data_IF_164448516566
#
_entry.id   IF_164448516566
#
_cell.length_a   1.000
_cell.length_b   1.000
_cell.length_c   1.000
_cell.angle_alpha   90.00
_cell.angle_beta   90.00
_cell.angle_gamma   90.00
#
_symmetry.space_group_name_H-M   'P 1'
#
loop_
_entity.id
_entity.type
_entity.pdbx_description
1 polymer ?
#
# COMPACT_ATOMS: atom_id res chain seq x y z
N UNK A 1 -2.06 -32.08 58.31
CA UNK A 1 -2.85 -33.47 58.48
C UNK A 1 -4.02 -32.99 57.99
N UNK A 2 -4.43 -34.51 57.48
CA UNK A 2 -5.82 -34.00 56.81
C UNK A 2 -6.09 -33.47 55.00
N UNK A 3 -5.82 -34.42 54.09
CA UNK A 3 -6.66 -35.21 53.45
C UNK A 3 -7.51 -34.10 52.50
N UNK A 4 -7.35 -34.08 51.27
CA UNK A 4 -7.11 -35.58 50.02
C UNK A 4 -8.16 -35.17 49.34
N UNK A 5 -8.45 -34.81 48.01
CA UNK A 5 -9.86 -35.54 46.71
C UNK A 5 -8.93 -34.75 46.06
N UNK A 6 -8.71 -36.19 44.78
CA UNK A 6 -8.83 -35.86 43.52
C UNK A 6 -9.88 -35.80 42.99
N UNK A 7 -9.95 -35.34 41.46
CA UNK A 7 -11.00 -35.77 40.58
C UNK A 7 -10.49 -35.52 39.41
N UNK A 8 -10.40 -37.06 38.72
CA UNK A 8 -10.10 -37.28 37.91
C UNK A 8 -11.29 -37.29 36.96
N UNK A 9 -11.15 -36.47 35.84
CA UNK A 9 -12.47 -36.28 34.84
C UNK A 9 -11.67 -36.38 33.47
N UNK A 10 -12.02 -38.27 33.12
CA UNK A 10 -11.93 -38.19 31.38
C UNK A 10 -12.92 -37.78 30.48
N UNK A 11 -12.36 -37.72 29.03
CA UNK A 11 -13.52 -37.25 28.36
C UNK A 11 -13.08 -38.08 27.18
N UNK A 12 -14.03 -38.92 27.16
CA UNK A 12 -13.48 -40.15 26.45
C UNK A 12 -14.18 -39.34 24.73
N UNK A 13 -12.66 -39.59 23.76
CA UNK A 13 -12.67 -39.67 22.25
C UNK A 13 -13.50 -40.54 21.39
N UNK A 14 -15.02 -40.34 21.23
CA UNK A 14 -15.11 -40.78 19.72
C UNK A 14 -15.16 -40.81 19.00
N UNK A 15 -14.11 -41.34 18.10
CA UNK A 15 -13.88 -41.52 16.41
C UNK A 15 -14.32 -42.64 16.25
N UNK A 16 -15.26 -41.23 15.18
CA UNK A 16 -16.14 -41.67 13.94
C UNK A 16 -15.28 -41.83 12.41
N UNK A 17 -15.29 -43.11 12.43
CA UNK A 17 -14.19 -43.63 10.94
C UNK A 17 -15.31 -43.76 10.01
N UNK A 18 -15.41 -42.43 9.31
CA UNK A 18 -16.51 -42.91 8.07
C UNK A 18 -15.84 -42.97 6.89
N UNK A 19 -15.69 -43.99 6.40
CA UNK A 19 -14.97 -45.33 5.73
C UNK A 19 -16.04 -44.70 4.36
N UNK A 20 -14.52 -44.46 3.10
CA UNK A 20 -14.63 -44.69 1.50
C UNK A 20 -16.02 -45.10 0.79
N UNK A 21 -16.14 -43.92 -0.19
CA UNK A 21 -16.90 -44.69 -1.35
C UNK A 21 -15.86 -43.77 -2.21
N UNK A 22 -15.30 -44.48 -3.45
CA UNK A 22 -14.48 -43.68 -4.16
C UNK A 22 -16.22 -44.03 -5.83
N UNK A 23 -16.45 -42.22 -5.77
CA UNK A 23 -17.65 -42.46 -7.19
C UNK A 23 -16.56 -42.45 -8.25
N UNK A 24 -16.39 -43.07 -8.97
CA UNK A 24 -16.04 -43.46 -10.73
C UNK A 24 -16.72 -42.73 -11.35
N UNK A 25 -16.72 -41.41 -11.24
CA UNK A 25 -17.45 -40.95 -12.82
C UNK A 25 -16.11 -41.21 -13.95
N UNK A 26 -17.37 -41.85 -14.70
CA UNK A 26 -16.96 -42.30 -15.78
C UNK A 26 -16.13 -40.88 -16.38
N UNK A 27 -15.26 -40.76 -17.33
CA UNK A 27 -14.23 -39.92 -18.34
C UNK A 27 -14.86 -40.16 -19.79
N UNK A 28 -15.46 -39.20 -19.63
CA UNK A 28 -15.85 -39.05 -20.75
C UNK A 28 -14.67 -38.49 -21.75
N UNK A 29 -14.05 -39.42 -22.73
CA UNK A 29 -13.13 -38.89 -23.52
C UNK A 29 -13.79 -38.19 -24.83
N UNK A 30 -13.80 -36.98 -24.47
CA UNK A 30 -13.98 -35.99 -25.24
C UNK A 30 -12.39 -35.77 -26.26
N UNK A 31 -12.99 -36.53 -27.50
CA UNK A 31 -11.88 -36.83 -28.58
C UNK A 31 -11.48 -34.90 -29.01
N UNK A 32 -10.14 -34.46 -28.07
CA UNK A 32 -10.12 -33.29 -28.48
C UNK A 32 -9.38 -33.27 -30.22
N UNK A 33 -10.40 -32.59 -30.99
CA UNK A 33 -10.00 -32.00 -32.30
C UNK A 33 -8.78 -31.00 -32.51
N UNK A 34 -7.53 -30.89 -32.60
CA UNK A 34 -6.88 -29.90 -32.46
C UNK A 34 -6.63 -29.10 -33.71
N UNK A 35 -7.30 -28.51 -34.18
CA UNK A 35 -7.37 -27.68 -35.35
C UNK A 35 -5.95 -27.29 -35.70
N UNK A 36 -5.12 -27.82 -36.58
CA UNK A 36 -3.37 -27.48 -36.71
C UNK A 36 -3.75 -26.36 -37.71
N UNK A 37 -4.32 -25.46 -37.62
CA UNK A 37 -3.96 -24.10 -37.87
C UNK A 37 -2.98 -23.37 -37.08
N UNK A 38 -1.60 -23.22 -37.45
CA UNK A 38 -0.75 -22.59 -36.61
C UNK A 38 -1.66 -21.10 -36.72
N UNK A 39 -1.88 -20.24 -36.05
CA UNK A 39 -2.30 -19.28 -35.99
C UNK A 39 -1.29 -18.16 -36.61
N UNK A 40 -1.45 -17.80 -37.95
CA UNK A 40 -0.98 -16.72 -39.16
C UNK A 40 -0.45 -15.58 -38.22
N UNK A 41 0.95 -15.34 -38.08
CA UNK A 41 1.65 -14.44 -37.23
C UNK A 41 0.77 -13.26 -36.49
N UNK A 42 0.66 -12.97 -35.85
CA UNK A 42 -0.67 -11.81 -35.97
C UNK A 42 0.69 -10.56 -35.50
N UNK A 43 0.43 -9.49 -36.60
CA UNK A 43 1.47 -8.74 -36.49
C UNK A 43 1.03 -7.48 -35.19
N UNK A 44 1.39 -7.87 -33.98
CA UNK A 44 1.16 -6.84 -33.02
C UNK A 44 2.11 -5.79 -33.42
N UNK A 45 1.41 -4.64 -33.42
CA UNK A 45 1.82 -2.81 -33.28
C UNK A 45 2.95 -3.02 -32.40
N UNK A 46 4.42 -3.15 -32.63
CA UNK A 46 5.38 -2.68 -32.15
C UNK A 46 5.62 -1.75 -31.57
N UNK A 47 4.46 -1.65 -29.89
CA UNK A 47 4.61 -0.73 -29.24
C UNK A 47 6.01 0.27 -29.17
N UNK A 48 5.86 1.20 -30.08
CA UNK A 48 7.25 2.14 -30.38
C UNK A 48 7.04 2.93 -29.13
N UNK A 49 8.06 2.31 -27.97
CA UNK A 49 8.15 2.89 -26.57
C UNK A 49 9.03 3.92 -27.00
N UNK A 50 8.21 5.75 -27.76
CA UNK A 50 9.13 6.90 -27.62
C UNK A 50 9.34 7.40 -26.25
N UNK A 51 11.40 7.35 -26.70
CA UNK A 51 11.64 7.71 -24.90
C UNK A 51 11.18 9.03 -24.76
N UNK A 52 10.55 9.00 -23.50
CA UNK A 52 9.81 10.51 -22.96
C UNK A 52 11.14 11.31 -22.96
N UNK A 53 11.08 12.44 -23.33
CA UNK A 53 11.95 13.86 -23.13
C UNK A 53 12.41 13.49 -21.96
N UNK A 54 13.73 13.51 -21.26
CA UNK A 54 14.06 13.17 -19.90
C UNK A 54 13.77 14.87 -19.78
N UNK A 55 13.00 15.14 -18.85
CA UNK A 55 12.12 16.40 -18.19
C UNK A 55 13.42 16.67 -17.59
N UNK A 56 13.72 18.07 -18.75
CA UNK A 56 14.71 18.83 -18.28
C UNK A 56 13.72 19.75 -17.29
N UNK A 57 14.36 19.39 -15.88
CA UNK A 57 13.64 20.16 -14.68
C UNK A 57 14.23 21.36 -14.63
N UNK A 58 12.94 21.83 -15.42
CA UNK A 58 12.98 23.54 -15.39
C UNK A 58 12.63 24.88 -13.94
N UNK A 59 12.42 23.82 -13.17
CA UNK A 59 11.83 24.82 -12.02
C UNK A 59 13.20 24.34 -10.65
N UNK A 60 13.95 25.94 -10.28
CA UNK A 60 14.51 25.00 -9.00
C UNK A 60 13.14 24.52 -8.01
N UNK A 61 13.64 23.60 -7.23
CA UNK A 61 12.90 22.82 -6.00
C UNK A 61 12.18 23.84 -5.03
N UNK A 62 11.51 24.20 -5.18
CA UNK A 62 10.52 25.00 -4.16
C UNK A 62 10.14 24.62 -2.40
N UNK A 63 9.57 25.07 -1.80
CA UNK A 63 9.30 24.62 -0.72
C UNK A 63 7.88 23.63 -1.23
N UNK A 64 7.18 23.40 -2.06
CA UNK A 64 6.11 22.88 -2.54
C UNK A 64 6.14 21.56 -3.02
N UNK A 65 7.59 21.14 -3.35
CA UNK A 65 8.08 19.50 -3.02
C UNK A 65 7.06 18.51 -3.01
N UNK A 66 7.36 18.60 -1.69
CA UNK A 66 6.17 17.38 -0.78
C UNK A 66 5.22 17.17 -1.57
N UNK A 67 4.45 18.45 -1.78
CA UNK A 67 2.77 18.19 -2.34
C UNK A 67 2.52 18.28 -3.94
N UNK A 68 3.50 18.53 -4.70
CA UNK A 68 3.56 19.22 -5.77
C UNK A 68 2.89 17.79 -7.00
N UNK A 69 2.87 16.89 -6.63
CA UNK A 69 2.37 16.05 -7.24
C UNK A 69 0.98 15.87 -7.12
N UNK A 70 0.20 16.44 -6.28
CA UNK A 70 -1.09 16.75 -6.47
C UNK A 70 -1.62 17.74 -7.24
N UNK A 71 -0.39 18.67 -7.50
CA UNK A 71 -0.85 19.19 -9.00
C UNK A 71 -0.32 18.36 -10.46
N UNK A 72 -0.53 17.21 -10.31
CA UNK A 72 0.03 16.53 -11.46
C UNK A 72 1.73 17.24 -11.68
N UNK A 73 2.29 17.48 -11.29
CA UNK A 73 3.54 17.96 -11.71
C UNK A 73 4.56 16.39 -11.01
N UNK A 74 5.81 16.17 -11.72
CA UNK A 74 5.62 16.45 -12.72
C UNK A 74 4.29 15.63 -13.87
N UNK A 75 4.01 14.92 -13.32
CA UNK A 75 3.34 13.79 -13.81
C UNK A 75 2.00 13.45 -12.86
N UNK A 76 1.00 13.19 -13.45
CA UNK A 76 -0.35 12.94 -12.48
C UNK A 76 -0.10 11.44 -11.77
N UNK A 77 -0.87 11.31 -10.57
CA UNK A 77 -1.28 9.90 -10.31
C UNK A 77 -1.27 8.66 -11.44
N UNK A 78 -0.82 7.60 -10.90
CA UNK A 78 -0.03 7.35 -9.94
C UNK A 78 1.52 7.36 -10.47
N UNK A 79 1.77 8.33 -11.17
CA UNK A 79 3.43 8.60 -10.96
C UNK A 79 3.78 9.60 -10.71
N UNK A 80 4.88 9.29 -9.72
CA UNK A 80 5.75 10.03 -8.69
C UNK A 80 7.06 10.50 -9.45
N UNK A 81 7.52 11.99 -10.08
CA UNK A 81 8.37 12.33 -10.20
C UNK A 81 9.24 11.62 -11.63
N UNK A 82 8.08 11.20 -12.55
CA UNK A 82 8.49 9.86 -13.34
C UNK A 82 8.74 8.66 -13.32
N UNK A 83 8.48 8.35 -12.05
CA UNK A 83 8.42 7.25 -11.34
C UNK A 83 6.70 6.21 -11.62
N UNK A 84 6.85 5.31 -12.10
CA UNK A 84 5.22 5.02 -12.48
C UNK A 84 5.37 3.00 -12.12
N UNK A 85 4.78 3.16 -11.04
CA UNK A 85 4.71 1.32 -10.30
C UNK A 85 3.68 0.40 -11.45
N UNK A 86 4.20 -0.46 -11.73
CA UNK A 86 4.10 -1.47 -13.14
C UNK A 86 4.83 -1.18 -14.04
N UNK A 87 5.27 -0.13 -14.29
CA UNK A 87 6.13 0.58 -15.46
C UNK A 87 7.46 0.33 -15.66
N UNK A 88 7.80 1.27 -14.94
CA UNK A 88 9.27 2.20 -14.07
C UNK A 88 9.91 0.27 -13.56
N UNK A 89 11.05 0.53 -14.75
CA UNK A 89 12.14 -1.13 -13.81
C UNK A 89 12.98 -0.55 -12.71
N UNK A 90 13.62 -0.84 -11.76
CA UNK A 90 14.35 -0.57 -10.65
C UNK A 90 15.61 0.30 -10.98
N UNK A 91 16.04 -0.14 -12.36
CA UNK A 91 17.63 0.42 -12.56
C UNK A 91 16.94 2.02 -13.09
N UNK A 92 15.51 2.22 -14.27
CA UNK A 92 15.43 3.08 -14.72
C UNK A 92 15.10 4.01 -13.11
N UNK A 93 14.30 3.58 -12.54
CA UNK A 93 13.85 4.57 -11.37
C UNK A 93 15.02 4.93 -10.44
N UNK A 94 16.03 4.34 -10.32
CA UNK A 94 17.56 4.62 -9.78
C UNK A 94 18.04 6.14 -10.57
N UNK A 95 17.96 5.65 -12.06
CA UNK A 95 18.33 6.95 -12.59
C UNK A 95 17.49 8.25 -12.68
N UNK A 96 16.20 8.28 -12.34
CA UNK A 96 15.37 8.83 -12.54
C UNK A 96 15.75 9.58 -10.73
N UNK A 97 15.78 8.82 -9.70
CA UNK A 97 16.26 9.84 -8.64
C UNK A 97 17.91 10.16 -8.66
N UNK A 98 18.75 9.77 -9.49
CA UNK A 98 19.94 10.97 -9.70
C UNK A 98 19.31 12.38 -10.20
N UNK A 99 18.58 12.19 -10.96
CA UNK A 99 18.31 13.15 -11.86
C UNK A 99 17.22 14.36 -11.30
N UNK A 100 16.77 14.09 -9.77
CA UNK A 100 16.01 14.76 -9.02
C UNK A 100 17.27 15.51 -8.39
N UNK A 101 17.34 16.90 -8.32
CA UNK A 101 18.13 17.62 -7.48
C UNK A 101 17.95 17.78 -6.26
N UNK A 102 17.30 17.80 -5.57
CA UNK A 102 16.72 17.33 -3.91
C UNK A 102 17.23 16.55 -3.16
N UNK A 103 17.36 15.03 -3.95
CA UNK A 103 17.57 13.80 -3.75
C UNK A 103 19.22 13.61 -3.17
N UNK A 104 19.48 13.44 -2.19
CA UNK A 104 20.89 13.06 -1.77
C UNK A 104 21.41 11.66 -2.11
N UNK A 105 21.78 11.59 -2.88
CA UNK A 105 22.23 10.66 -4.52
C UNK A 105 23.44 9.73 -3.55
N UNK A 106 24.08 10.28 -2.64
CA UNK A 106 24.57 9.30 -1.25
C UNK A 106 23.99 8.91 -0.43
N UNK A 107 22.55 8.59 -0.54
CA UNK A 107 22.02 8.11 0.86
C UNK A 107 20.91 6.90 -0.38
N UNK A 108 21.11 6.72 -1.70
CA UNK A 108 20.27 6.02 -2.28
C UNK A 108 20.99 4.48 -2.28
N UNK A 109 20.27 3.81 -1.89
CA UNK A 109 20.36 2.30 -0.95
C UNK A 109 19.83 1.28 -1.79
N UNK A 110 20.56 -0.06 -1.93
CA UNK A 110 19.17 -1.02 -3.03
C UNK A 110 19.82 -2.16 -1.59
N UNK A 111 18.42 -3.05 -1.11
CA UNK A 111 18.73 -3.95 -0.07
C UNK A 111 17.83 -4.81 -0.09
N UNK A 112 17.42 -5.77 0.19
CA UNK A 112 16.65 -7.06 0.26
C UNK A 112 15.94 -6.71 1.53
N UNK A 113 14.55 -7.56 1.54
CA UNK A 113 13.57 -7.65 2.41
C UNK A 113 13.74 -8.56 2.73
N UNK A 114 14.30 -8.64 4.30
CA UNK A 114 14.63 -10.13 5.12
C UNK A 114 14.31 -11.46 4.71
N UNK A 115 14.05 -12.50 4.00
CA UNK A 115 13.80 -13.67 3.97
C UNK A 115 12.90 -13.87 2.73
N UNK A 116 12.53 -12.56 1.90
CA UNK A 116 12.12 -12.23 1.04
C UNK A 116 12.54 -12.34 -0.20
N UNK A 117 11.59 -12.50 -1.88
CA UNK A 117 12.34 -11.84 -2.62
C UNK A 117 12.52 -10.59 -3.11
N UNK A 118 11.64 -9.81 -1.88
CA UNK A 118 11.63 -8.12 -1.94
C UNK A 118 12.70 -7.52 -2.00
N UNK A 119 13.23 -6.44 -3.03
CA UNK A 119 14.02 -5.80 -2.87
C UNK A 119 13.21 -4.30 -2.54
N UNK A 120 14.29 -3.48 -1.59
CA UNK A 120 13.93 -1.70 -1.64
C UNK A 120 14.85 -0.93 -1.91
N UNK A 121 14.74 0.17 -2.62
CA UNK A 121 15.48 1.27 -3.34
C UNK A 121 15.08 1.87 -2.06
N UNK A 122 16.16 2.70 -1.14
CA UNK A 122 15.42 3.83 0.22
C UNK A 122 16.63 4.97 -0.59
N UNK A 123 16.18 5.96 -0.11
CA UNK A 123 16.58 7.30 -0.05
C UNK A 123 16.01 8.14 0.28
N UNK A 124 17.17 9.74 0.68
CA UNK A 124 17.14 10.65 1.30
C UNK A 124 16.69 11.93 0.55
N UNK A 125 16.07 12.94 1.21
CA UNK A 125 16.15 14.45 0.21
C UNK A 125 15.97 15.47 1.14
N UNK A 126 17.01 16.43 0.62
CA UNK A 126 17.57 17.88 1.62
C UNK A 126 16.24 18.74 0.41
N UNK A 127 15.44 19.36 1.76
CA UNK A 127 15.28 21.03 1.21
C UNK A 127 16.26 21.69 1.42
N UNK A 128 16.24 22.81 0.31
CA UNK A 128 17.82 23.89 0.37
C UNK A 128 17.47 24.96 1.11
N UNK A 129 16.26 25.09 1.61
CA UNK A 129 15.72 26.07 2.82
C UNK A 129 15.49 26.17 3.83
N UNK A 130 15.49 24.30 4.09
CA UNK A 130 15.47 23.88 5.72
C UNK A 130 16.32 23.71 6.80
N UNK A 131 16.60 24.38 7.73
CA UNK A 131 17.41 23.63 8.84
C UNK A 131 16.72 22.98 9.12
N UNK A 132 15.70 22.47 8.62
CA UNK A 132 15.01 20.76 9.28
C UNK A 132 15.24 19.93 8.41
N UNK A 133 14.78 18.65 8.95
CA UNK A 133 15.35 16.96 8.54
C UNK A 133 15.07 17.06 7.01
N UNK A 134 15.72 16.01 6.72
CA UNK A 134 15.78 14.92 5.70
C UNK A 134 14.74 14.37 5.30
N UNK A 135 13.39 14.52 4.51
CA UNK A 135 12.55 13.55 4.27
C UNK A 135 13.41 12.15 3.57
N UNK A 136 12.37 10.73 3.85
CA UNK A 136 12.68 9.83 2.95
C UNK A 136 11.54 9.22 2.07
N UNK A 137 12.48 7.79 1.38
CA UNK A 137 11.52 7.58 0.53
C UNK A 137 11.87 6.21 -0.12
N UNK A 138 11.07 5.41 0.25
CA UNK A 138 11.14 3.80 -0.59
C UNK A 138 10.45 3.25 -1.57
N UNK A 139 10.97 2.52 -2.17
CA UNK A 139 10.16 1.99 -3.75
C UNK A 139 10.58 0.22 -3.24
N UNK A 140 9.30 -0.38 -4.06
CA UNK A 140 9.82 -1.52 -3.76
C UNK A 140 9.47 -2.53 -4.80
N UNK A 141 10.40 -3.68 -5.31
CA UNK A 141 10.16 -4.30 -6.44
C UNK A 141 10.40 -5.77 -6.14
N UNK A 142 9.83 -6.73 -6.57
CA UNK A 142 10.72 -8.05 -6.53
C UNK A 142 11.84 -8.58 -7.02
N UNK A 143 12.83 -8.77 -6.84
CA UNK A 143 14.11 -9.14 -7.24
C UNK A 143 14.04 -10.43 -8.44
N UNK A 144 13.39 -11.36 -8.39
CA UNK A 144 12.76 -12.29 -8.57
C UNK A 144 12.45 -12.56 -10.29
N UNK A 145 11.52 -11.12 -10.02
CA UNK A 145 10.70 -10.75 -11.50
C UNK A 145 11.70 -10.56 -12.36
N UNK A 146 11.89 -10.91 -13.74
CA UNK A 146 13.33 -10.55 -14.58
C UNK A 146 12.97 -9.25 -15.17
N UNK A 147 11.98 -8.86 -15.36
CA UNK A 147 11.67 -7.22 -15.19
C UNK A 147 11.91 -5.83 -13.98
N UNK A 148 12.08 -6.73 -12.76
CA UNK A 148 12.41 -5.67 -12.08
C UNK A 148 11.54 -4.49 -12.11
N UNK A 149 10.17 -4.39 -12.12
CA UNK A 149 9.07 -3.52 -12.10
C UNK A 149 9.14 -2.67 -10.30
N UNK A 150 8.90 -1.67 -10.41
CA UNK A 150 8.61 -0.75 -8.96
C UNK A 150 7.00 -1.33 -8.69
N UNK A 151 6.99 -2.06 -7.47
CA UNK A 151 5.88 -2.65 -7.45
C UNK A 151 4.94 -1.45 -6.19
N UNK A 152 5.30 -0.47 -5.56
CA UNK A 152 5.13 0.65 -5.17
C UNK A 152 6.52 1.88 -4.78
N UNK A 153 5.64 3.04 -5.14
CA UNK A 153 6.53 3.69 -4.05
C UNK A 153 5.82 4.67 -3.38
N UNK A 154 6.75 4.83 -1.98
CA UNK A 154 6.67 5.98 -0.98
C UNK A 154 7.53 6.84 -0.35
N UNK A 155 7.08 8.22 -1.00
CA UNK A 155 7.95 9.43 -0.28
C UNK A 155 7.28 9.24 0.79
N UNK A 156 8.04 9.44 2.20
CA UNK A 156 7.83 10.12 3.43
C UNK A 156 8.18 11.16 4.11
N UNK A 157 6.37 12.15 3.77
CA UNK A 157 6.91 13.80 4.33
C UNK A 157 7.19 13.93 5.25
N UNK A 158 8.12 15.32 5.94
CA UNK A 158 7.48 15.51 7.45
C UNK A 158 6.50 15.29 8.11
N UNK A 159 6.41 15.89 9.15
CA UNK A 159 4.88 16.12 9.75
C UNK A 159 4.23 17.70 10.06
N UNK A 160 5.37 18.54 9.18
CA UNK A 160 4.72 19.79 8.74
C UNK A 160 4.27 19.76 7.61
N UNK A 161 4.63 18.95 6.46
CA UNK A 161 4.03 18.70 5.04
C UNK A 161 2.96 17.98 5.19
N UNK A 162 1.69 18.28 5.75
CA UNK A 162 0.86 17.40 5.30
C UNK A 162 -0.72 17.93 5.17
N UNK A 163 -1.57 17.09 4.09
CA UNK A 163 -2.38 17.36 2.90
C UNK A 163 -3.92 17.10 3.80
N UNK A 164 -4.87 17.99 3.54
CA UNK A 164 -5.87 17.95 4.66
C UNK A 164 -6.88 16.98 3.65
N UNK A 165 -7.85 15.98 4.19
CA UNK A 165 -8.91 15.00 3.04
C UNK A 165 -9.54 16.03 2.35
N UNK A 166 -10.15 17.43 2.99
CA UNK A 166 -10.98 18.23 1.60
C UNK A 166 -10.09 18.28 0.40
N UNK A 167 -8.80 18.77 0.84
CA UNK A 167 -8.01 18.85 -0.43
C UNK A 167 -8.01 17.94 -1.08
N UNK A 168 -7.49 17.15 -0.60
CA UNK A 168 -7.56 15.69 -1.25
C UNK A 168 -9.02 15.23 -2.04
N UNK A 169 -10.19 15.45 -1.62
CA UNK A 169 -11.63 15.18 -2.09
C UNK A 169 -11.61 16.44 -3.25
N UNK A 170 -11.44 17.50 -3.04
CA UNK A 170 -12.13 18.15 -3.93
C UNK A 170 -10.74 18.07 -5.06
N UNK A 171 -9.51 18.01 -5.23
CA UNK A 171 -8.80 17.16 -6.05
C UNK A 171 -9.08 15.89 -6.96
N UNK A 172 -9.35 14.49 -6.19
CA UNK A 172 -9.40 13.61 -6.63
C UNK A 172 -10.65 12.55 -7.12
N UNK A 173 -11.66 13.28 -6.25
CA UNK A 173 -13.42 13.22 -5.62
C UNK A 173 -12.97 12.33 -4.45
N UNK A 174 -14.28 11.64 -3.97
CA UNK A 174 -13.94 11.03 -2.84
C UNK A 174 -13.27 9.41 -2.85
N UNK A 175 -12.28 8.98 -1.88
CA UNK A 175 -11.27 8.14 -1.93
C UNK A 175 -12.78 6.43 -1.95
N UNK A 176 -12.17 5.39 -2.55
CA UNK A 176 -12.87 4.24 -3.07
C UNK A 176 -12.98 3.38 -1.28
N UNK A 177 -12.05 3.96 -0.55
CA UNK A 177 -11.71 2.97 0.56
C UNK A 177 -11.20 3.54 1.59
N UNK A 178 -11.49 3.27 3.08
CA UNK A 178 -11.15 3.84 3.92
C UNK A 178 -10.43 2.94 5.02
N UNK A 179 -9.54 2.85 5.92
CA UNK A 179 -9.02 2.02 6.64
C UNK A 179 -9.13 3.11 8.34
N UNK A 180 -9.55 2.86 8.99
CA UNK A 180 -9.82 3.09 10.47
C UNK A 180 -9.25 2.03 11.48
N UNK A 181 -7.91 2.63 12.17
CA UNK A 181 -7.17 1.25 12.95
C UNK A 181 -7.11 1.83 14.28
N UNK A 182 -7.30 1.02 15.51
CA UNK A 182 -6.83 1.19 16.54
C UNK A 182 -6.33 0.28 17.39
N UNK A 183 -5.00 0.72 17.90
CA UNK A 183 -4.20 -0.64 18.62
C UNK A 183 -3.80 0.08 19.76
N UNK A 184 -3.14 -1.23 20.30
CA UNK A 184 -2.85 -1.27 21.57
C UNK A 184 -1.32 -1.75 21.54
N UNK A 185 0.07 -0.95 21.62
CA UNK A 185 1.45 -0.95 21.14
C UNK A 185 1.90 -1.78 22.30
N UNK A 186 1.76 -0.93 24.12
CA UNK A 186 2.23 -1.14 25.02
C UNK A 186 1.45 -0.68 26.44
N UNK A 187 0.54 -1.55 26.94
CA UNK A 187 0.07 -1.02 27.97
C UNK A 187 -1.54 -0.83 27.93
N UNK A 188 -2.00 0.06 28.39
CA UNK A 188 -3.48 1.06 28.50
C UNK A 188 -3.93 2.13 27.52
N UNK A 189 -2.66 2.41 26.50
CA UNK A 189 -2.49 3.19 25.33
C UNK A 189 -3.22 2.83 24.16
N UNK A 190 -3.91 3.26 23.89
CA UNK A 190 -4.43 3.76 22.21
C UNK A 190 -4.22 4.15 21.40
N UNK A 191 -3.83 3.74 20.03
CA UNK A 191 -2.83 4.52 19.35
C UNK A 191 -3.97 4.23 17.82
N UNK A 192 -3.64 5.60 17.25
CA UNK A 192 -5.36 5.63 16.39
C UNK A 192 -4.63 6.14 14.91
N UNK A 193 -5.11 5.42 13.74
CA UNK A 193 -4.22 5.64 12.46
C UNK A 193 -5.54 5.93 11.41
N UNK A 194 -5.32 6.55 10.51
CA UNK A 194 -6.50 6.78 9.05
C UNK A 194 -5.65 6.63 8.17
N UNK A 195 -6.08 6.05 7.19
CA UNK A 195 -5.73 5.73 5.97
C UNK A 195 -7.28 5.89 4.56
N UNK A 196 -6.36 6.61 3.40
CA UNK A 196 -7.51 6.45 2.85
C UNK A 196 -7.53 5.91 1.00
N UNK A 197 -7.99 5.39 0.05
CA UNK A 197 -7.71 4.37 -1.30
C UNK A 197 -8.40 5.54 -2.08
N UNK A 198 -7.18 5.73 -3.24
CA UNK A 198 -7.93 6.50 -4.36
C UNK A 198 -7.71 5.26 -5.41
N UNK A 199 -8.28 4.83 -5.26
CA UNK A 199 -8.45 3.83 -6.25
C UNK A 199 -7.90 3.77 -7.71
N UNK A 200 -8.41 4.39 -8.60
CA UNK A 200 -8.85 5.06 -9.55
C UNK A 200 -7.10 5.20 -10.06
N UNK A 201 -6.41 6.02 -9.10
CA UNK A 201 -5.41 6.84 -9.49
C UNK A 201 -4.16 5.59 -8.73
N UNK A 202 -4.66 4.49 -7.81
CA UNK A 202 -3.19 3.87 -7.69
C UNK A 202 -2.61 4.17 -6.24
N UNK A 203 -3.34 5.38 -5.66
CA UNK A 203 -2.76 6.44 -4.23
C UNK A 203 -3.42 5.84 -3.08
N UNK A 204 -2.73 5.66 -1.78
CA UNK A 204 -3.22 5.10 -0.72
C UNK A 204 -2.16 6.11 0.39
N UNK A 205 -3.12 7.08 0.72
CA UNK A 205 -2.61 7.77 1.79
C UNK A 205 -2.79 8.10 3.26
N UNK A 206 -2.15 7.91 3.93
CA UNK A 206 -2.13 7.63 5.50
C UNK A 206 -1.56 8.73 6.24
N UNK A 207 -1.77 8.35 7.44
CA UNK A 207 -1.82 9.56 8.33
C UNK A 207 -0.40 9.14 9.06
N UNK A 208 0.35 9.81 9.16
CA UNK A 208 2.27 9.27 9.49
C UNK A 208 2.06 9.95 11.18
N UNK A 209 2.56 8.57 11.45
CA UNK A 209 2.86 8.78 13.19
C UNK A 209 1.04 8.79 13.47
N UNK A 210 0.55 8.31 14.85
CA UNK A 210 -0.05 7.70 15.62
C UNK A 210 -1.00 8.45 16.23
N UNK A 211 -2.38 8.56 16.24
CA UNK A 211 -2.93 9.93 17.09
C UNK A 211 -2.68 9.27 18.24
N UNK A 212 -3.21 9.66 19.69
CA UNK A 212 -3.61 9.19 21.04
C UNK A 212 -5.00 9.51 20.98
N UNK A 213 -5.63 10.33 20.26
CA UNK A 213 -7.35 9.86 20.44
C UNK A 213 -8.29 9.92 19.21
N UNK A 214 -8.98 9.43 19.73
CA UNK A 214 -9.96 9.11 18.12
C UNK A 214 -9.84 10.34 17.01
N UNK A 215 -9.83 9.91 15.87
CA UNK A 215 -9.47 10.66 14.95
C UNK A 215 -11.39 11.21 14.44
N UNK A 216 -10.74 12.52 14.38
CA UNK A 216 -12.55 13.30 13.69
C UNK A 216 -12.06 12.73 12.28
N UNK A 217 -13.20 12.52 11.59
CA UNK A 217 -12.62 12.23 9.90
C UNK A 217 -14.04 13.46 9.46
N UNK A 218 -13.55 14.42 9.16
CA UNK A 218 -13.76 15.46 8.88
C UNK A 218 -12.22 15.96 7.17
N UNK A 219 -13.03 17.21 6.83
CA UNK A 219 -12.24 17.67 5.95
C UNK A 219 -10.97 18.31 6.30
N UNK A 220 -10.73 18.72 7.38
CA UNK A 220 -9.17 18.86 8.46
C UNK A 220 -8.33 17.83 8.45
N UNK A 221 -9.12 16.60 8.87
CA UNK A 221 -7.88 15.85 9.34
C UNK A 221 -6.71 15.30 7.55
N UNK A 222 -5.41 15.40 8.62
CA UNK A 222 -4.05 15.99 7.40
C UNK A 222 -3.24 14.52 7.08
N UNK A 223 -2.41 14.12 6.26
CA UNK A 223 -2.15 13.21 6.27
C UNK A 223 -0.64 13.56 5.70
N UNK A 224 0.03 12.81 5.80
CA UNK A 224 1.94 13.10 5.11
C UNK A 224 2.62 11.62 5.06
N UNK A 225 1.65 11.15 5.23
CA UNK A 225 2.49 9.34 4.30
C UNK A 225 1.26 8.75 2.95
N UNK A 226 2.43 9.03 1.71
CA UNK A 226 1.74 8.42 0.28
C UNK A 226 2.58 7.33 -0.53
N UNK A 227 1.41 6.29 -0.43
CA UNK A 227 2.30 5.25 -1.63
C UNK A 227 1.86 5.18 -2.33
N UNK A 228 2.25 5.45 -4.21
CA UNK A 228 1.89 4.83 -5.07
C UNK A 228 1.78 3.69 -5.63
N UNK A 229 0.89 3.16 -6.14
CA UNK A 229 0.48 1.87 -7.05
C UNK A 229 0.14 1.92 -8.22
N UNK A 230 0.60 0.28 -8.74
CA UNK A 230 0.06 0.07 -10.37
C UNK A 230 -1.76 0.09 -10.24
N UNK A 231 -1.69 1.12 -11.60
CA UNK A 231 -2.94 0.98 -12.23
C UNK A 231 -3.43 -0.46 -12.97
N UNK A 232 -4.67 -1.21 -13.05
CA UNK A 232 -5.79 -1.16 -11.83
C UNK A 232 -4.88 -1.50 -10.21
N UNK A 233 -5.27 -0.60 -9.88
CA UNK A 233 -5.08 -1.04 -8.35
C UNK A 233 -6.21 -1.66 -7.25
N UNK A 234 -5.80 -3.02 -6.90
CA UNK A 234 -6.75 -3.73 -6.18
C UNK A 234 -6.24 -3.95 -4.91
N UNK A 235 -7.06 -3.14 -4.21
CA UNK A 235 -6.44 -3.06 -2.85
C UNK A 235 -6.54 -3.79 -2.02
N UNK A 236 -5.50 -4.18 -1.07
CA UNK A 236 -4.94 -5.73 -0.40
C UNK A 236 -6.32 -5.43 0.37
N UNK A 237 -7.66 -5.95 0.28
CA UNK A 237 -8.97 -6.27 1.10
C UNK A 237 -8.35 -6.71 2.19
N UNK A 238 -7.70 -8.03 2.31
CA UNK A 238 -7.53 -8.91 3.37
C UNK A 238 -6.30 -9.24 4.03
N UNK A 239 -5.83 -7.77 5.13
CA UNK A 239 -5.04 -8.02 6.20
C UNK A 239 -5.37 -7.96 7.19
N UNK A 240 -6.15 -9.27 7.88
CA UNK A 240 -7.05 -8.72 9.21
C UNK A 240 -5.93 -8.82 10.46
N UNK A 241 -4.60 -8.84 10.01
CA UNK A 241 -3.62 -7.79 11.53
C UNK A 241 -3.37 -6.59 11.36
N UNK A 242 -3.67 -5.77 9.82
CA UNK A 242 -3.68 -4.10 9.93
C UNK A 242 -4.66 -3.68 9.21
N UNK A 243 -5.95 -3.78 10.04
CA UNK A 243 -7.19 -3.40 9.90
C UNK A 243 -7.81 -4.06 8.84
N UNK A 244 -8.80 -3.06 8.70
CA UNK A 244 -10.42 -3.90 7.41
C UNK A 244 -9.99 -2.71 6.57
N UNK A 245 -10.25 -2.63 5.19
CA UNK A 245 -10.35 -1.69 4.39
C UNK A 245 -12.22 -2.09 4.15
N UNK A 246 -12.32 -0.67 4.31
CA UNK A 246 -14.18 -0.22 4.47
C UNK A 246 -14.17 0.47 2.81
N UNK A 247 -15.30 -0.12 1.94
CA UNK A 247 -16.00 1.15 1.18
C UNK A 247 -16.44 2.40 1.90
N UNK A 248 -15.50 3.72 1.27
CA UNK A 248 -15.79 4.83 1.73
C UNK A 248 -17.33 4.86 1.51
N UNK A 249 -18.01 5.57 3.19
CA UNK A 249 -19.44 5.84 2.97
C UNK A 249 -19.90 7.21 3.55
N UNK A 250 -18.59 8.21 2.81
CA UNK A 250 -19.09 9.67 3.25
C UNK A 250 -17.60 9.90 4.96
N UNK A 251 -18.22 10.94 5.41
CA UNK A 251 -17.26 11.49 6.78
C UNK A 251 -18.64 11.12 7.99
N UNK A 252 -18.20 9.66 8.09
CA UNK A 252 -18.85 8.61 9.11
C UNK A 252 -18.06 8.94 10.04
N UNK A 253 -18.14 8.52 11.70
CA UNK A 253 -17.23 8.53 12.70
C UNK A 253 -16.47 6.87 12.49
N UNK A 254 -14.95 7.70 13.25
CA UNK A 254 -13.82 6.48 13.36
C UNK A 254 -14.42 5.17 13.75
N UNK A 255 -15.60 4.90 14.56
CA UNK A 255 -16.27 4.25 15.11
C UNK A 255 -17.06 3.14 14.25
N UNK A 256 -16.95 3.97 13.16
CA UNK A 256 -18.16 2.77 12.44
C UNK A 256 -17.44 2.29 11.35
N UNK A 257 -16.34 3.34 10.88
CA UNK A 257 -14.95 2.46 10.21
C UNK A 257 -14.45 1.17 10.48
N UNK A 258 -14.82 1.51 12.10
CA UNK A 258 -14.02 0.09 12.90
C UNK A 258 -14.69 -1.19 13.44
N UNK A 259 -16.05 -1.21 12.89
CA UNK A 259 -16.96 -2.00 13.63
C UNK A 259 -16.85 -3.49 12.70
N UNK A 260 -16.70 -4.03 13.29
CA UNK A 260 -16.89 -5.57 12.49
C UNK A 260 -15.45 -5.85 12.39
N UNK A 261 -14.02 -5.15 12.77
CA UNK A 261 -12.48 -5.39 12.67
C UNK A 261 -12.75 -6.30 13.96
N UNK A 262 -11.56 -6.80 14.48
CA UNK A 262 -11.05 -7.39 15.33
C UNK A 262 -11.08 -6.51 16.82
N UNK A 263 -11.50 -6.64 17.71
CA UNK A 263 -11.80 -6.10 19.34
C UNK A 263 -10.00 -5.89 19.32
N UNK A 264 -9.66 -6.52 19.20
CA UNK A 264 -7.98 -6.02 19.22
C UNK A 264 -7.38 -4.78 18.40
N UNK A 265 -7.96 -4.56 17.72
CA UNK A 265 -7.52 -3.42 16.64
C UNK A 265 -8.66 -2.35 16.82
N UNK A 266 -9.62 -2.46 17.12
CA UNK A 266 -10.90 -1.60 17.11
C UNK A 266 -11.49 -1.91 18.92
N UNK A 267 -10.70 -1.06 19.89
CA UNK A 267 -11.93 -2.09 21.29
C UNK A 267 -12.62 -0.79 21.20
N UNK A 268 -13.79 -1.64 21.86
CA UNK A 268 -15.15 -1.13 22.22
C UNK A 268 -15.18 0.31 22.86
N UNK A 269 -13.47 0.66 23.90
CA UNK A 269 -12.99 2.23 24.24
C UNK A 269 -12.62 3.31 23.57
N UNK A 270 -12.41 2.57 22.24
CA UNK A 270 -11.89 3.60 21.06
C UNK A 270 -13.28 4.21 20.45
N UNK A 271 -14.12 4.62 21.13
CA UNK A 271 -15.07 5.32 19.97
C UNK A 271 -16.67 5.68 20.91
N UNK A 272 -16.28 5.83 22.52
CA UNK A 272 -17.18 6.06 23.15
C UNK A 272 -17.05 8.14 23.09
#
# INVERSE_FOLDING_TARGET
>A
MKTGMRLIVGIAISSLLATCGPEYSSVQQSTLIIPTSIPTEVDYPTLVIVPAPSPAYPRPYTSDFPLRWLDGIPCTPPCWEGITPGITDAETAIRQLYAIPIINTSTITTYNVRNTTDMVIGWEWVMTDSEHDAGYGSMYYDGADLLQRITNVRPLYESDDTIALGALIARYGEPAWIKAHAFQVHGPEVLYSLAVIYQTYGLQIEQGGLAREPITIDDAVTFNEITFYPVPFTAPITDPKNGIWKPWEGMKDFGYYCDGVDPTLCPPSAYK
#
